data_IF_420945663253
#
_entry.id   IF_420945663253
#
_cell.length_a   1.000
_cell.length_b   1.000
_cell.length_c   1.000
_cell.angle_alpha   90.00
_cell.angle_beta   90.00
_cell.angle_gamma   90.00
#
_symmetry.space_group_name_H-M   'P 1'
#
loop_
_entity.id
_entity.type
_entity.pdbx_description
1 polymer ?
#
# COMPACT_ATOMS: atom_id res chain seq x y z
N UNK A 1 29.25 -50.08 40.97
CA UNK A 1 28.41 -48.96 41.14
C UNK A 1 27.73 -48.87 39.45
N UNK A 2 26.54 -49.16 39.71
CA UNK A 2 25.55 -49.85 38.14
C UNK A 2 25.33 -48.77 37.99
N UNK A 3 25.33 -48.70 36.52
CA UNK A 3 24.41 -47.91 35.22
C UNK A 3 23.31 -48.03 36.18
N UNK A 4 22.38 -47.05 34.83
CA UNK A 4 22.07 -47.17 33.32
C UNK A 4 21.46 -45.92 32.04
N UNK A 5 22.34 -46.18 31.05
CA UNK A 5 21.42 -45.75 30.29
C UNK A 5 19.79 -45.95 30.20
N UNK A 6 19.08 -45.37 29.64
CA UNK A 6 17.76 -45.43 29.41
C UNK A 6 17.11 -43.90 28.44
N UNK A 7 16.67 -44.04 27.13
CA UNK A 7 16.10 -44.94 26.51
C UNK A 7 15.30 -44.26 25.20
N UNK A 8 14.86 -45.32 24.73
CA UNK A 8 14.49 -44.40 22.86
C UNK A 8 12.70 -43.71 23.26
N UNK A 9 12.26 -43.00 21.87
CA UNK A 9 11.08 -42.75 21.94
C UNK A 9 9.95 -44.35 21.53
N UNK A 10 8.51 -44.08 21.77
CA UNK A 10 7.80 -44.01 20.95
C UNK A 10 6.44 -43.59 20.78
N UNK A 11 5.94 -43.57 19.93
CA UNK A 11 4.68 -43.03 19.65
C UNK A 11 3.68 -43.68 19.92
N UNK A 12 2.23 -43.25 20.22
CA UNK A 12 1.03 -43.85 20.51
C UNK A 12 0.22 -43.60 21.35
N UNK A 13 -1.02 -43.20 20.57
CA UNK A 13 -2.77 -42.73 21.10
C UNK A 13 -2.69 -42.18 22.10
N UNK A 14 -3.87 -40.88 22.05
CA UNK A 14 -5.20 -40.22 22.77
C UNK A 14 -5.49 -41.53 23.48
N UNK A 15 -6.45 -41.40 24.67
CA UNK A 15 -7.86 -40.58 25.21
C UNK A 15 -8.16 -39.80 25.88
N UNK A 16 -8.70 -38.83 25.88
CA UNK A 16 -8.57 -37.37 26.65
C UNK A 16 -8.88 -37.91 27.92
N UNK A 17 -8.91 -36.76 28.54
CA UNK A 17 -9.31 -36.17 30.05
C UNK A 17 -9.00 -34.39 30.08
N UNK A 18 -10.06 -33.41 30.21
CA UNK A 18 -9.42 -32.19 29.91
C UNK A 18 -8.79 -31.33 31.87
N UNK A 19 -8.30 -30.90 31.93
CA UNK A 19 -7.26 -30.29 32.67
C UNK A 19 -7.88 -28.92 33.33
N UNK A 20 -7.45 -28.59 34.32
CA UNK A 20 -7.40 -27.77 35.29
C UNK A 20 -8.65 -27.01 36.41
N UNK A 21 -8.40 -27.55 37.54
CA UNK A 21 -8.10 -27.16 38.73
C UNK A 21 -9.25 -25.91 38.73
N UNK A 22 -10.10 -26.08 39.30
CA UNK A 22 -11.04 -24.97 40.48
C UNK A 22 -10.17 -23.86 40.95
N UNK A 23 -10.30 -22.99 41.18
CA UNK A 23 -9.94 -21.83 42.03
C UNK A 23 -11.22 -20.84 42.34
N UNK A 24 -11.41 -21.30 43.19
CA UNK A 24 -12.34 -20.03 44.47
C UNK A 24 -11.80 -18.33 43.94
N UNK A 25 -13.65 -18.04 43.58
CA UNK A 25 -13.12 -16.71 43.73
C UNK A 25 -14.95 -16.27 44.05
N UNK A 26 -15.16 -16.11 45.29
CA UNK A 26 -16.37 -15.07 45.36
C UNK A 26 -16.93 -13.98 44.52
N UNK A 27 -17.75 -13.77 43.70
CA UNK A 27 -18.26 -13.12 43.12
C UNK A 27 -19.27 -12.47 43.75
N UNK A 28 -18.86 -11.22 44.12
CA UNK A 28 -20.19 -10.09 44.82
C UNK A 28 -21.04 -9.67 43.81
N UNK A 29 -22.17 -9.10 43.99
CA UNK A 29 -23.50 -9.18 43.24
C UNK A 29 -23.48 -7.98 42.91
N UNK A 30 -22.81 -7.30 42.07
CA UNK A 30 -22.88 -6.08 41.16
C UNK A 30 -22.30 -5.40 40.33
N UNK A 31 -22.33 -5.71 38.96
CA UNK A 31 -21.92 -5.24 38.17
C UNK A 31 -22.74 -5.25 36.44
N UNK A 32 -23.27 -4.48 36.36
CA UNK A 32 -24.18 -4.24 35.70
C UNK A 32 -22.99 -4.20 34.05
N UNK A 33 -22.91 -5.29 33.53
CA UNK A 33 -22.08 -4.75 32.23
C UNK A 33 -22.79 -4.25 31.44
N UNK A 34 -22.49 -2.77 30.74
CA UNK A 34 -23.13 -2.26 29.71
C UNK A 34 -22.66 -2.97 28.61
N UNK A 35 -23.36 -3.37 28.01
CA UNK A 35 -23.75 -4.25 26.58
C UNK A 35 -23.51 -2.94 25.49
N UNK A 36 -22.45 -2.90 25.09
CA UNK A 36 -22.12 -1.81 24.04
C UNK A 36 -22.20 -2.46 22.65
N UNK A 37 -23.69 -3.08 22.37
CA UNK A 37 -24.00 -3.43 20.72
C UNK A 37 -24.94 -2.07 20.26
N UNK A 38 -24.21 -1.97 19.19
CA UNK A 38 -24.25 -1.02 18.34
C UNK A 38 -25.97 -1.42 17.66
N UNK A 39 -26.66 -1.65 17.96
CA UNK A 39 -27.75 -2.05 17.76
C UNK A 39 -28.81 -0.62 17.68
N UNK A 40 -29.06 -0.23 16.52
CA UNK A 40 -29.78 1.10 16.82
C UNK A 40 -31.39 0.33 16.63
N UNK A 41 -31.60 1.26 18.23
CA UNK A 41 -32.71 0.57 18.83
C UNK A 41 -33.88 0.65 18.14
N UNK A 42 -34.61 0.00 17.50
CA UNK A 42 -36.08 0.20 16.50
C UNK A 42 -36.63 0.02 18.51
N UNK A 43 -37.90 0.88 18.40
CA UNK A 43 -38.31 0.70 19.98
C UNK A 43 -39.04 -0.18 20.02
N UNK A 44 -38.89 -1.43 21.01
CA UNK A 44 -39.98 -2.54 20.85
C UNK A 44 -40.64 -2.49 21.78
N UNK A 45 -41.96 -2.67 21.55
CA UNK A 45 -42.89 -3.21 22.60
C UNK A 45 -42.42 -4.32 23.71
N UNK A 46 -43.05 -4.12 24.51
CA UNK A 46 -43.35 -4.96 26.18
C UNK A 46 -43.13 -6.64 25.55
N UNK A 47 -43.48 -6.89 24.22
CA UNK A 47 -44.12 -8.25 23.60
C UNK A 47 -42.79 -8.73 22.74
N UNK A 48 -41.40 -7.68 22.75
CA UNK A 48 -40.47 -7.72 21.42
C UNK A 48 -40.84 -7.56 20.44
N UNK A 49 -41.74 -6.84 19.65
CA UNK A 49 -42.25 -6.86 18.55
C UNK A 49 -41.64 -5.52 18.17
N UNK A 50 -41.30 -4.75 16.82
CA UNK A 50 -40.95 -3.38 16.28
C UNK A 50 -42.38 -2.12 16.73
N UNK A 51 -42.34 -1.56 17.53
CA UNK A 51 -43.03 -0.51 17.95
C UNK A 51 -43.52 0.45 16.61
N UNK A 52 -44.02 0.19 15.67
CA UNK A 52 -44.05 0.67 14.65
C UNK A 52 -45.61 1.70 14.08
N UNK A 53 -46.27 1.81 15.67
CA UNK A 53 -47.58 2.58 15.74
C UNK A 53 -47.35 4.12 15.51
N UNK A 54 -46.47 4.25 15.59
CA UNK A 54 -46.20 5.80 15.38
C UNK A 54 -45.06 6.25 14.54
N UNK A 55 -44.34 5.53 13.90
CA UNK A 55 -43.20 5.90 12.80
C UNK A 55 -43.62 6.69 11.89
N UNK A 56 -43.50 7.87 11.74
CA UNK A 56 -44.27 8.48 9.82
C UNK A 56 -43.49 7.99 8.82
N UNK A 57 -43.41 7.52 7.74
CA UNK A 57 -43.08 7.45 6.59
C UNK A 57 -41.81 8.30 6.45
N UNK A 58 -41.81 9.55 6.84
CA UNK A 58 -40.63 10.70 6.77
C UNK A 58 -39.45 10.19 7.26
N UNK A 59 -39.45 9.40 8.44
CA UNK A 59 -38.58 9.22 9.63
C UNK A 59 -37.83 7.66 9.21
N UNK A 60 -38.34 7.60 8.43
CA UNK A 60 -37.91 6.15 7.56
C UNK A 60 -36.75 6.36 6.66
N UNK A 61 -37.67 7.47 5.84
CA UNK A 61 -36.43 7.94 4.80
C UNK A 61 -35.62 8.80 5.46
N UNK A 62 -35.84 9.49 7.03
CA UNK A 62 -34.75 10.25 7.06
C UNK A 62 -33.44 9.18 7.50
N UNK A 63 -33.61 7.75 8.15
CA UNK A 63 -33.12 7.11 8.53
C UNK A 63 -32.41 6.52 7.57
N UNK A 64 -32.78 6.27 6.49
CA UNK A 64 -32.36 6.02 5.22
C UNK A 64 -31.39 6.57 4.28
N UNK A 65 -31.74 8.06 4.48
CA UNK A 65 -31.16 8.90 3.88
C UNK A 65 -29.66 9.00 4.90
N UNK A 66 -29.94 8.70 6.02
CA UNK A 66 -28.36 9.06 7.47
C UNK A 66 -27.40 8.07 7.03
N UNK A 67 -28.22 6.40 6.42
CA UNK A 67 -27.63 5.18 6.74
C UNK A 67 -26.87 5.76 5.19
N UNK A 68 -27.23 6.04 4.62
CA UNK A 68 -26.75 6.02 2.54
C UNK A 68 -25.61 7.14 3.31
N UNK A 69 -25.78 8.29 3.79
CA UNK A 69 -24.76 9.57 4.13
C UNK A 69 -23.35 8.92 4.58
N UNK A 70 -23.83 7.72 5.98
CA UNK A 70 -23.36 7.08 6.47
C UNK A 70 -22.13 5.77 5.33
N UNK A 71 -22.50 5.63 4.72
CA UNK A 71 -22.07 4.18 3.81
C UNK A 71 -21.22 5.44 3.11
N UNK A 72 -21.59 6.25 2.23
CA UNK A 72 -20.80 7.38 1.15
C UNK A 72 -19.70 8.08 2.28
N UNK A 73 -19.75 8.25 3.17
CA UNK A 73 -18.92 8.99 4.15
C UNK A 73 -17.68 7.73 4.60
N UNK A 74 -18.20 6.45 4.58
CA UNK A 74 -16.96 4.97 4.92
C UNK A 74 -16.52 4.72 3.54
N UNK A 75 -17.12 5.02 2.06
CA UNK A 75 -16.30 4.62 1.20
C UNK A 75 -15.45 5.62 0.67
N UNK A 76 -15.68 6.63 1.09
CA UNK A 76 -14.70 7.97 0.81
C UNK A 76 -13.23 7.80 1.83
N UNK A 77 -13.76 7.37 3.09
CA UNK A 77 -12.60 6.91 4.24
C UNK A 77 -11.69 6.33 3.73
N UNK A 78 -12.64 4.87 2.92
CA UNK A 78 -12.05 3.36 2.64
C UNK A 78 -10.76 4.01 1.63
N UNK A 79 -11.16 4.51 0.39
CA UNK A 79 -10.57 5.18 -0.72
C UNK A 79 -9.37 6.15 -0.38
N UNK A 80 -9.69 7.21 0.89
CA UNK A 80 -8.87 7.78 0.83
C UNK A 80 -7.84 6.78 1.34
N UNK A 81 -8.02 5.88 2.94
CA UNK A 81 -7.12 5.48 3.25
C UNK A 81 -6.01 4.26 2.29
N UNK A 82 -6.97 3.69 1.41
CA UNK A 82 -6.22 2.67 -0.08
C UNK A 82 -5.44 3.98 -0.80
N UNK A 83 -5.19 5.05 -0.93
CA UNK A 83 -4.56 6.15 -1.98
C UNK A 83 -3.37 6.46 -1.12
N UNK A 84 -3.64 6.35 0.22
CA UNK A 84 -2.48 7.25 1.00
C UNK A 84 -1.79 5.95 1.56
N UNK A 85 -2.11 4.87 1.54
CA UNK A 85 -1.63 3.61 1.58
C UNK A 85 -0.44 3.12 0.03
N UNK A 86 -1.03 3.50 -0.90
CA UNK A 86 -0.52 3.18 -2.07
C UNK A 86 0.52 4.43 -2.59
N UNK A 87 0.12 5.51 -2.25
CA UNK A 87 1.32 6.83 -1.85
C UNK A 87 2.51 6.81 -1.26
N UNK A 88 2.29 5.97 0.46
CA UNK A 88 3.08 5.83 1.01
C UNK A 88 3.90 4.11 0.12
N UNK A 89 3.40 3.78 -0.38
CA UNK A 89 4.48 2.70 -0.66
C UNK A 89 5.44 3.17 -2.17
N UNK A 90 4.51 3.57 -3.09
CA UNK A 90 5.34 4.83 -4.25
C UNK A 90 5.84 5.77 -3.73
N UNK A 91 5.79 6.34 -2.66
CA UNK A 91 6.50 7.40 -1.86
C UNK A 91 8.12 6.40 -0.95
N UNK A 92 7.80 5.40 -0.52
CA UNK A 92 9.23 4.50 -0.22
C UNK A 92 9.79 3.72 -1.28
N UNK A 93 9.43 3.23 -2.46
CA UNK A 93 9.80 3.29 -3.85
C UNK A 93 10.75 3.91 -4.30
N UNK A 94 10.05 4.98 -4.21
CA UNK A 94 10.71 6.44 -5.21
C UNK A 94 11.73 7.42 -4.52
N UNK A 95 11.82 7.03 -2.71
CA UNK A 95 12.93 7.36 -2.27
C UNK A 95 14.28 6.45 -2.12
N UNK A 96 13.76 4.43 -2.41
CA UNK A 96 14.56 3.93 -2.20
C UNK A 96 15.23 4.20 -4.06
N UNK A 97 14.94 4.27 -4.94
CA UNK A 97 15.14 4.24 -6.41
C UNK A 97 16.29 6.33 -6.49
N UNK A 98 15.64 7.15 -5.66
CA UNK A 98 16.48 8.57 -5.67
C UNK A 98 17.75 7.88 -4.65
N UNK A 99 17.64 7.25 -3.66
CA UNK A 99 18.98 6.70 -2.87
C UNK A 99 19.73 5.98 -3.98
N UNK A 100 19.27 5.26 -4.62
CA UNK A 100 20.04 4.30 -5.24
C UNK A 100 21.13 4.66 -6.12
N UNK A 101 19.92 6.02 -7.16
CA UNK A 101 20.57 6.91 -8.29
C UNK A 101 21.65 7.93 -7.48
N UNK A 102 21.39 8.15 -6.23
CA UNK A 102 22.58 9.13 -5.80
C UNK A 102 24.29 8.12 -5.70
N UNK A 103 23.85 6.80 -5.01
CA UNK A 103 24.70 5.56 -4.81
C UNK A 103 25.20 5.33 -6.11
N UNK A 104 24.90 5.01 -7.64
CA UNK A 104 24.99 4.85 -8.38
C UNK A 104 26.21 6.08 -9.16
N UNK A 105 25.49 7.16 -8.78
CA UNK A 105 26.21 8.06 -9.52
C UNK A 105 27.45 8.96 -8.62
N UNK A 106 27.92 8.33 -7.66
CA UNK A 106 28.62 8.27 -7.00
C UNK A 106 29.75 7.12 -6.91
N UNK A 107 29.50 6.04 -7.35
CA UNK A 107 30.33 4.89 -7.84
C UNK A 107 30.91 5.23 -8.93
N UNK A 108 29.92 5.70 -9.71
CA UNK A 108 30.29 6.08 -11.55
C UNK A 108 31.93 7.11 -11.31
N UNK A 109 31.26 8.00 -10.29
CA UNK A 109 32.16 9.30 -10.13
C UNK A 109 33.52 8.75 -9.57
N UNK A 110 33.59 7.65 -8.09
CA UNK A 110 34.93 7.48 -7.65
C UNK A 110 35.46 6.45 -9.14
N UNK A 111 34.45 5.49 -9.63
CA UNK A 111 35.58 4.29 -10.66
C UNK A 111 35.94 5.63 -11.57
N UNK A 112 35.97 6.75 -12.12
CA UNK A 112 36.45 7.41 -13.11
C UNK A 112 37.40 8.14 -12.31
N UNK A 113 37.33 8.24 -11.49
CA UNK A 113 39.15 8.92 -10.57
C UNK A 113 39.52 7.56 -10.30
N UNK A 114 39.23 6.60 -10.28
CA UNK A 114 40.09 5.51 -9.45
C UNK A 114 40.89 5.17 -11.13
N UNK A 115 40.17 5.03 -12.14
CA UNK A 115 40.49 4.76 -13.48
C UNK A 115 41.87 5.73 -14.44
N UNK A 116 41.26 7.30 -13.92
CA UNK A 116 42.09 8.17 -14.17
C UNK A 116 43.58 7.99 -13.77
N UNK A 117 43.74 8.10 -12.11
CA UNK A 117 44.88 7.88 -11.43
C UNK A 117 45.46 6.28 -11.86
N UNK A 118 44.94 5.12 -12.31
CA UNK A 118 45.03 4.12 -12.66
C UNK A 118 46.37 3.90 -14.19
N UNK A 119 45.19 5.01 -15.03
CA UNK A 119 46.27 5.41 -15.83
C UNK A 119 47.48 6.19 -16.09
N UNK A 120 47.68 6.89 -15.41
CA UNK A 120 48.35 8.40 -15.13
C UNK A 120 49.73 7.26 -14.43
N UNK A 121 49.61 6.23 -14.38
CA UNK A 121 50.85 5.62 -13.37
C UNK A 121 51.27 4.74 -14.96
N UNK A 122 50.82 4.99 -16.05
CA UNK A 122 51.11 4.50 -17.21
C UNK A 122 51.92 5.43 -18.22
N UNK A 123 50.94 6.68 -18.25
CA UNK A 123 50.91 7.76 -19.23
C UNK A 123 50.92 9.12 -18.80
N UNK A 124 51.07 10.18 -19.62
CA UNK A 124 51.00 11.61 -19.13
C UNK A 124 49.23 11.91 -18.27
N UNK A 125 49.01 12.87 -17.31
CA UNK A 125 47.89 13.11 -16.84
C UNK A 125 46.96 13.72 -17.67
N UNK A 126 47.26 14.45 -19.19
CA UNK A 126 46.60 15.17 -20.03
C UNK A 126 45.86 13.83 -20.64
N UNK A 127 47.07 13.40 -21.06
CA UNK A 127 46.49 11.77 -22.23
C UNK A 127 45.11 11.17 -21.11
N UNK A 128 45.32 10.60 -19.79
CA UNK A 128 44.68 9.87 -18.92
C UNK A 128 43.44 10.82 -19.14
N UNK A 129 43.26 11.66 -18.81
CA UNK A 129 41.82 12.43 -18.67
C UNK A 129 41.18 12.27 -20.10
N UNK A 130 41.71 12.67 -20.97
CA UNK A 130 41.44 12.74 -22.78
C UNK A 130 40.46 11.26 -22.91
N UNK A 131 40.93 10.34 -22.59
CA UNK A 131 40.47 8.92 -22.29
C UNK A 131 39.40 8.82 -21.55
N UNK A 132 39.78 8.86 -20.44
CA UNK A 132 38.06 9.21 -19.53
C UNK A 132 36.90 10.12 -20.18
N UNK A 133 37.94 11.20 -20.37
CA UNK A 133 36.71 12.35 -20.83
C UNK A 133 35.70 11.45 -22.36
N UNK A 134 36.65 11.02 -23.41
CA UNK A 134 36.47 10.70 -24.15
C UNK A 134 35.51 9.09 -24.14
N UNK A 135 35.50 8.40 -23.11
CA UNK A 135 34.54 6.87 -22.80
C UNK A 135 32.91 7.67 -21.97
N UNK A 136 33.27 8.72 -21.55
CA UNK A 136 32.24 9.37 -20.68
C UNK A 136 31.52 10.23 -22.02
N UNK A 137 32.04 10.74 -23.13
CA UNK A 137 31.32 11.27 -24.69
C UNK A 137 30.51 10.47 -25.01
N UNK A 138 31.38 9.17 -25.13
CA UNK A 138 30.60 8.08 -25.63
C UNK A 138 29.21 7.64 -24.92
N UNK A 139 29.41 7.49 -24.17
CA UNK A 139 27.94 6.95 -22.55
C UNK A 139 27.20 8.24 -22.96
N UNK A 140 27.57 9.08 -22.93
CA UNK A 140 26.90 10.40 -23.19
C UNK A 140 26.17 10.62 -23.82
N UNK A 141 26.59 10.19 -25.71
CA UNK A 141 26.21 10.31 -27.35
C UNK A 141 25.23 9.35 -27.19
N UNK A 142 24.96 7.55 -26.70
CA UNK A 142 24.34 6.88 -26.71
C UNK A 142 23.20 6.83 -25.85
N UNK A 143 23.47 7.38 -24.47
CA UNK A 143 22.27 7.85 -23.46
C UNK A 143 21.99 9.08 -24.18
N UNK A 144 21.77 9.75 -24.64
CA UNK A 144 21.55 10.86 -25.27
C UNK A 144 20.47 10.68 -26.35
N UNK A 145 20.97 9.59 -27.43
CA UNK A 145 20.27 9.02 -28.83
C UNK A 145 19.17 8.19 -28.19
N UNK A 146 19.30 7.70 -27.58
CA UNK A 146 18.21 6.30 -26.83
C UNK A 146 17.12 7.33 -26.09
N UNK A 147 17.83 8.14 -25.61
CA UNK A 147 16.57 9.15 -25.28
C UNK A 147 15.61 10.23 -25.45
N UNK A 148 16.34 10.72 -26.70
CA UNK A 148 15.98 11.28 -27.55
C UNK A 148 14.93 10.27 -28.44
N UNK A 149 15.34 9.05 -28.93
CA UNK A 149 14.24 8.38 -29.10
C UNK A 149 13.20 8.14 -28.73
N UNK A 150 13.11 7.27 -27.27
CA UNK A 150 12.18 7.32 -26.49
C UNK A 150 11.37 8.56 -26.32
N UNK A 151 12.00 9.81 -25.89
CA UNK A 151 11.00 10.89 -26.10
C UNK A 151 10.31 11.43 -27.77
N UNK A 152 10.56 10.78 -28.53
CA UNK A 152 9.63 10.77 -29.91
C UNK A 152 8.81 9.79 -29.85
N UNK A 153 8.87 8.83 -29.40
CA UNK A 153 8.04 8.00 -29.15
C UNK A 153 6.39 7.92 -28.13
N UNK A 154 7.04 9.10 -27.70
CA UNK A 154 5.89 10.08 -26.55
C UNK A 154 5.20 10.39 -27.15
N UNK A 155 3.74 9.74 -27.21
CA UNK A 155 2.33 10.65 -28.23
C UNK A 155 1.57 11.07 -26.61
N UNK A 156 1.73 12.58 -26.87
CA UNK A 156 1.25 13.72 -25.54
C UNK A 156 -0.35 13.03 -25.47
N UNK A 157 -1.12 13.05 -26.25
CA UNK A 157 -2.35 12.98 -27.17
C UNK A 157 -3.03 11.70 -26.24
N UNK A 158 -3.98 11.35 -24.83
CA UNK A 158 -4.41 10.15 -24.55
C UNK A 158 -5.00 9.72 -25.81
N UNK A 159 -5.11 9.78 -27.11
CA UNK A 159 -5.69 8.54 -28.35
C UNK A 159 -7.59 8.37 -27.85
N UNK A 160 -7.46 7.57 -26.19
CA UNK A 160 -8.67 7.62 -26.64
C UNK A 160 -9.74 8.25 -25.54
N UNK A 161 -9.28 9.23 -25.21
CA UNK A 161 -10.10 10.45 -24.39
C UNK A 161 -10.53 11.63 -26.02
N UNK A 162 -9.24 11.73 -26.38
CA UNK A 162 -9.91 12.36 -27.56
C UNK A 162 -10.91 11.83 -28.24
N UNK A 163 -11.23 10.64 -28.76
CA UNK A 163 -12.19 10.15 -29.74
C UNK A 163 -13.74 10.33 -29.27
N UNK A 164 -13.80 9.74 -27.76
CA UNK A 164 -14.82 10.12 -27.15
C UNK A 164 -15.13 11.55 -27.00
N UNK A 165 -14.43 12.22 -27.01
CA UNK A 165 -14.83 13.97 -26.93
C UNK A 165 -15.08 14.48 -27.79
N UNK A 166 -14.57 13.96 -29.39
CA UNK A 166 -14.67 14.77 -30.58
C UNK A 166 -16.10 13.84 -31.45
N UNK A 167 -16.88 13.45 -31.02
CA UNK A 167 -18.37 12.80 -31.12
C UNK A 167 -19.25 13.25 -30.42
N UNK A 168 -19.03 14.17 -28.91
CA UNK A 168 -20.12 14.91 -28.57
C UNK A 168 -20.47 16.35 -29.11
N UNK A 169 -19.57 17.25 -30.60
CA UNK A 169 -19.95 18.51 -30.69
C UNK A 169 -20.93 18.73 -31.92
N UNK A 170 -21.36 17.24 -32.35
CA UNK A 170 -22.63 17.03 -33.67
C UNK A 170 -23.80 16.95 -32.27
N UNK A 171 -23.79 16.57 -31.37
CA UNK A 171 -25.24 16.44 -30.84
C UNK A 171 -25.64 17.93 -30.22
N UNK A 172 -24.89 18.56 -30.05
CA UNK A 172 -25.17 20.30 -29.60
C UNK A 172 -25.63 21.21 -30.54
N UNK A 173 -25.95 21.15 -32.03
CA UNK A 173 -26.03 22.06 -33.05
C UNK A 173 -27.51 22.07 -32.80
N UNK A 174 -28.26 23.18 -31.87
CA UNK A 174 -29.54 23.74 -32.17
C UNK A 174 -29.72 24.03 -33.90
N UNK A 175 -30.83 23.94 -34.31
CA UNK A 175 -31.50 24.13 -35.77
C UNK A 175 -31.10 25.39 -36.55
#
# INVERSE_FOLDING_TARGET
>A
MSSPYSGATPVGSTPGQDPYGQGDYAVGPDESYGAHSGTLGTPTTNEGRPDVEGTSVGQLFGELAKDLSTLMRQEVALAKAEVQAEAKKAGKGAGMMAVAALAGFLTVLFLSNALWWALENVMDAGLAALIVAVLWGIVGAVTFSMGKKKLQQVNPKPERTVDTLSDVPNALKPN
#
